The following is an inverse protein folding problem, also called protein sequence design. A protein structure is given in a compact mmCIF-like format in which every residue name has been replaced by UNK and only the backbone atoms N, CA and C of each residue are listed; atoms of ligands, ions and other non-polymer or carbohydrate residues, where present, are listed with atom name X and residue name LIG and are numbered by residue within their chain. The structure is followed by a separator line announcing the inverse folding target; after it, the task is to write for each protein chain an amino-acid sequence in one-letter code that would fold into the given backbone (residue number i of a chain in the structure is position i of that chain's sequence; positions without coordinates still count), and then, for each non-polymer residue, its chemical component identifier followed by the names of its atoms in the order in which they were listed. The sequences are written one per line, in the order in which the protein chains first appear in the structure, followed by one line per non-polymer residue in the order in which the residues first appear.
data_IF_837767631727
#
_entry.id   IF_837767631727
#
_cell.length_a   1.000
_cell.length_b   1.000
_cell.length_c   1.000
_cell.angle_alpha   90.00
_cell.angle_beta   90.00
_cell.angle_gamma   90.00
#
_symmetry.space_group_name_H-M   'P 1'
#
loop_
_entity.id
_entity.type
_entity.pdbx_description
1 polymer ?
#
# COMPACT_ATOMS: atom_id res chain seq x y z
N UNK A 1 -31.42 1.17 75.68
CA UNK A 1 -32.06 2.66 74.98
C UNK A 1 -30.63 2.52 73.77
N UNK A 2 -31.38 2.98 72.71
CA UNK A 2 -31.14 3.63 71.10
C UNK A 2 -29.80 4.66 71.12
N UNK A 3 -29.14 3.99 70.24
CA UNK A 3 -28.35 5.52 69.04
C UNK A 3 -27.84 4.73 67.98
N UNK A 4 -28.32 4.30 66.90
CA UNK A 4 -28.08 4.48 65.86
C UNK A 4 -27.33 5.48 64.95
N UNK A 5 -26.10 5.64 64.36
CA UNK A 5 -25.89 6.36 63.72
C UNK A 5 -25.49 6.03 62.08
N UNK A 6 -25.88 6.28 60.82
CA UNK A 6 -25.62 6.06 59.59
C UNK A 6 -24.07 6.23 58.89
N UNK A 7 -23.53 5.38 58.41
CA UNK A 7 -22.50 5.38 57.53
C UNK A 7 -23.06 5.08 55.91
N UNK A 8 -22.20 6.33 55.16
CA UNK A 8 -22.55 6.65 54.05
C UNK A 8 -21.98 5.84 52.98
N UNK A 9 -22.86 5.35 51.65
CA UNK A 9 -22.98 4.91 50.54
C UNK A 9 -22.16 5.21 50.10
N UNK A 10 -20.70 4.49 49.60
CA UNK A 10 -20.04 5.63 48.40
C UNK A 10 -20.35 4.14 47.46
N UNK A 11 -20.73 4.32 46.59
CA UNK A 11 -20.93 3.60 45.35
C UNK A 11 -19.72 4.21 44.19
N UNK A 12 -18.49 3.90 44.50
CA UNK A 12 -17.47 2.81 43.73
C UNK A 12 -18.10 3.24 42.24
N UNK A 13 -18.32 3.94 41.45
CA UNK A 13 -18.61 3.97 40.30
C UNK A 13 -17.57 3.58 39.01
N UNK A 14 -16.92 2.29 38.95
CA UNK A 14 -16.01 1.76 38.32
C UNK A 14 -16.23 2.87 36.87
N UNK A 15 -14.80 3.31 36.61
CA UNK A 15 -14.89 4.45 35.42
C UNK A 15 -13.77 3.06 34.66
N UNK A 16 -14.71 2.50 33.57
CA UNK A 16 -14.47 1.56 33.00
C UNK A 16 -13.91 2.59 31.86
N UNK A 17 -12.11 2.83 31.73
CA UNK A 17 -11.69 2.82 31.43
C UNK A 17 -11.70 1.95 29.27
N UNK A 18 -12.37 2.36 28.36
CA UNK A 18 -12.34 2.25 27.49
C UNK A 18 -11.18 2.28 26.90
N UNK A 19 -9.94 1.43 27.16
CA UNK A 19 -8.62 2.02 26.01
C UNK A 19 -8.94 1.60 24.87
N UNK A 20 -9.24 2.58 23.61
CA UNK A 20 -9.60 2.29 22.29
C UNK A 20 -8.03 2.45 21.81
N UNK A 21 -8.08 1.06 21.78
CA UNK A 21 -6.47 0.43 21.27
C UNK A 21 -6.98 1.60 19.34
N UNK A 22 -7.01 2.60 19.50
CA UNK A 22 -7.21 2.75 17.66
C UNK A 22 -5.38 1.91 16.93
N UNK A 23 -6.20 0.94 16.42
CA UNK A 23 -5.04 -0.30 15.86
C UNK A 23 -4.30 0.77 14.49
N UNK A 24 -2.60 0.69 15.08
CA UNK A 24 -1.98 1.52 14.47
C UNK A 24 -2.19 1.30 12.54
N UNK A 25 -1.95 1.71 11.72
CA UNK A 25 -2.11 0.89 10.41
C UNK A 25 -0.60 0.43 9.85
N UNK A 26 -0.69 -0.66 9.67
CA UNK A 26 0.91 -1.45 9.40
C UNK A 26 1.01 -0.96 8.00
N UNK A 27 2.24 -0.14 7.98
CA UNK A 27 2.90 0.11 6.96
C UNK A 27 3.59 -1.10 6.47
N UNK A 28 3.32 -1.63 4.90
CA UNK A 28 3.73 -1.96 4.21
C UNK A 28 5.23 -1.21 3.40
N UNK A 29 5.30 -0.34 3.03
CA UNK A 29 6.22 1.01 2.57
C UNK A 29 5.15 1.66 1.89
N UNK A 30 5.94 3.19 2.13
CA UNK A 30 5.74 4.21 2.17
C UNK A 30 6.81 5.29 0.88
N UNK A 31 7.80 4.90 0.66
CA UNK A 31 9.11 4.92 0.18
C UNK A 31 9.83 6.40 0.80
N UNK A 32 8.95 7.00 1.53
CA UNK A 32 9.72 8.31 2.40
C UNK A 32 10.95 7.98 2.92
N UNK A 33 11.93 6.88 2.72
CA UNK A 33 13.43 7.23 3.07
C UNK A 33 13.88 7.28 2.03
N UNK A 34 13.57 8.02 0.75
CA UNK A 34 13.99 8.64 -0.64
C UNK A 34 14.69 7.12 -1.19
N UNK A 35 14.51 5.95 -0.74
CA UNK A 35 15.21 4.90 -1.38
C UNK A 35 13.99 3.61 -1.52
N UNK A 36 14.58 2.54 -2.27
CA UNK A 36 13.50 1.05 -2.45
C UNK A 36 13.71 0.57 -1.64
N UNK A 37 14.78 0.37 -0.49
CA UNK A 37 15.10 -0.05 0.99
C UNK A 37 15.86 -1.62 0.60
N UNK A 38 14.35 -2.91 0.75
CA UNK A 38 14.66 -3.89 0.43
C UNK A 38 13.83 -4.66 -0.77
N UNK A 39 13.01 -3.93 -1.39
CA UNK A 39 12.53 -4.01 -2.64
C UNK A 39 13.87 -4.11 -4.07
N UNK A 40 13.71 -5.66 -4.59
CA UNK A 40 14.40 -6.18 -6.10
C UNK A 40 13.47 -5.19 -6.89
N UNK A 41 14.40 -4.43 -7.49
CA UNK A 41 14.11 -3.96 -9.30
C UNK A 41 14.75 -5.16 -10.00
N UNK A 42 13.98 -5.17 -10.78
CA UNK A 42 14.30 -6.11 -11.81
C UNK A 42 14.13 -5.74 -13.40
N UNK A 43 15.00 -5.47 -14.43
CA UNK A 43 14.50 -5.18 -15.92
C UNK A 43 14.70 -3.65 -15.93
N UNK A 44 14.48 -3.20 -16.40
CA UNK A 44 14.27 -1.60 -17.07
C UNK A 44 13.67 -0.70 -16.82
N UNK A 45 12.63 -1.17 -16.26
CA UNK A 45 11.30 -0.74 -16.47
C UNK A 45 11.11 0.49 -14.83
N UNK A 46 11.70 0.65 -13.98
CA UNK A 46 11.91 1.37 -12.76
C UNK A 46 13.33 1.91 -12.54
N UNK A 47 13.62 2.58 -12.23
CA UNK A 47 14.87 3.64 -11.55
C UNK A 47 15.56 3.06 -10.19
N UNK A 48 15.99 3.26 -9.58
CA UNK A 48 16.71 2.72 -8.35
C UNK A 48 16.40 3.35 -7.20
N UNK A 49 15.85 4.30 -7.43
CA UNK A 49 14.89 5.38 -6.13
C UNK A 49 13.42 5.66 -6.62
N UNK A 50 12.30 5.95 -5.60
CA UNK A 50 11.07 6.35 -5.77
C UNK A 50 11.87 8.04 -6.81
N UNK A 51 10.54 8.27 -7.11
CA UNK A 51 10.08 9.33 -7.84
C UNK A 51 9.45 10.25 -6.86
N UNK A 52 9.55 11.54 -6.99
CA UNK A 52 9.24 12.90 -6.54
C UNK A 52 8.37 13.47 -7.17
N UNK A 53 7.83 15.01 -6.81
CA UNK A 53 7.24 16.09 -7.51
C UNK A 53 7.78 16.27 -8.58
N UNK A 54 8.97 16.41 -8.58
CA UNK A 54 9.96 16.61 -10.29
C UNK A 54 10.24 16.15 -11.53
N UNK A 55 9.33 14.45 -10.95
CA UNK A 55 9.36 13.46 -12.01
C UNK A 55 8.38 14.61 -13.17
N UNK A 56 6.96 14.59 -12.74
CA UNK A 56 5.93 15.47 -13.33
C UNK A 56 5.16 16.42 -12.10
N UNK A 57 5.03 17.49 -12.22
CA UNK A 57 4.30 18.67 -11.38
C UNK A 57 2.79 18.54 -11.07
N UNK A 58 2.32 17.43 -12.34
CA UNK A 58 0.98 17.34 -12.61
C UNK A 58 0.43 16.17 -11.54
N UNK A 59 1.49 15.03 -11.68
CA UNK A 59 1.00 13.87 -10.19
C UNK A 59 0.92 14.44 -9.25
N UNK A 60 -0.53 13.79 -9.09
CA UNK A 60 -0.77 14.01 -7.20
C UNK A 60 -1.57 12.91 -6.92
N UNK A 61 -2.07 12.92 -5.67
CA UNK A 61 -3.03 11.89 -5.15
C UNK A 61 -2.17 10.79 -3.93
N UNK A 62 -0.77 10.76 -4.76
CA UNK A 62 0.20 10.40 -3.34
C UNK A 62 0.25 10.65 -2.12
N UNK A 63 1.04 10.46 -1.18
CA UNK A 63 1.34 10.45 0.26
C UNK A 63 2.74 11.00 0.22
N UNK A 64 2.74 11.72 1.08
CA UNK A 64 4.82 11.94 1.29
C UNK A 64 5.40 12.98 0.17
N UNK A 65 6.39 12.66 -0.17
CA UNK A 65 7.51 13.26 -0.73
C UNK A 65 7.44 12.23 -2.14
N UNK A 66 7.61 11.21 -1.75
CA UNK A 66 7.90 10.24 -2.58
C UNK A 66 6.81 8.85 -3.47
N UNK A 67 7.32 8.62 -4.43
CA UNK A 67 6.26 7.14 -5.06
C UNK A 67 6.96 6.72 -5.65
N UNK A 68 6.45 5.89 -6.49
CA UNK A 68 6.86 4.71 -7.85
C UNK A 68 6.26 5.25 -8.66
N UNK A 69 7.54 5.15 -9.68
CA UNK A 69 7.28 5.57 -10.62
C UNK A 69 7.85 4.75 -11.94
N UNK A 70 6.52 4.12 -13.02
CA UNK A 70 7.74 3.56 -14.43
C UNK A 70 7.93 4.08 -15.16
N UNK A 71 9.10 4.24 -15.59
CA UNK A 71 9.27 5.00 -16.90
C UNK A 71 8.29 4.72 -17.84
N UNK A 72 7.81 5.51 -18.69
CA UNK A 72 7.07 4.84 -19.90
C UNK A 72 7.23 6.75 -21.20
N UNK A 73 8.27 6.22 -21.77
CA UNK A 73 8.54 7.51 -22.65
C UNK A 73 9.05 7.20 -24.30
N UNK A 74 7.66 6.46 -24.67
CA UNK A 74 7.78 5.64 -25.83
C UNK A 74 9.13 4.48 -26.24
N UNK A 75 9.46 4.60 -25.24
CA UNK A 75 10.40 3.26 -24.96
C UNK A 75 9.67 1.82 -24.86
N UNK A 76 10.65 0.97 -25.25
CA UNK A 76 10.55 -0.77 -24.56
C UNK A 76 11.28 -0.84 -23.26
N UNK A 77 10.54 -1.36 -22.73
CA UNK A 77 10.87 -1.30 -21.10
C UNK A 77 9.75 -2.45 -20.50
N UNK A 78 10.52 -3.26 -20.10
CA UNK A 78 10.15 -4.24 -18.72
C UNK A 78 10.94 -4.20 -17.32
N UNK A 79 10.06 -5.24 -16.66
CA UNK A 79 10.86 -5.06 -15.23
C UNK A 79 9.92 -5.15 -14.23
N UNK A 80 9.87 -5.38 -12.37
CA UNK A 80 9.36 -5.61 -11.80
C UNK A 80 10.25 -4.83 -10.30
N UNK A 81 8.87 -4.17 -9.65
CA UNK A 81 9.53 -3.72 -8.95
C UNK A 81 9.03 -4.74 -7.50
N UNK A 82 9.69 -5.61 -6.72
CA UNK A 82 9.20 -6.61 -5.91
C UNK A 82 10.31 -6.59 -4.15
N UNK A 83 8.88 -5.92 -2.98
CA UNK A 83 9.13 -6.14 -2.43
C UNK A 83 9.96 -7.37 -1.15
N UNK A 84 10.30 -6.95 -0.22
CA UNK A 84 10.55 -7.60 1.11
C UNK A 84 9.30 -8.47 1.30
N UNK A 85 9.15 -10.15 1.54
CA UNK A 85 8.44 -10.90 1.86
C UNK A 85 7.82 -10.17 3.36
N UNK A 86 6.67 -9.79 3.51
CA UNK A 86 5.97 -9.54 4.75
C UNK A 86 4.48 -10.50 5.54
N UNK A 87 4.31 -10.71 6.47
CA UNK A 87 3.37 -11.53 6.90
C UNK A 87 1.57 -11.00 6.80
N UNK A 88 0.74 -11.44 6.25
CA UNK A 88 -0.36 -10.97 6.42
C UNK A 88 -1.19 -10.98 7.88
N UNK A 89 -1.35 -9.64 8.20
CA UNK A 89 -1.78 -9.36 9.74
C UNK A 89 -3.19 -9.03 9.57
N UNK A 90 -3.60 -7.84 8.98
CA UNK A 90 -4.77 -7.29 8.50
C UNK A 90 -5.73 -7.51 7.67
N UNK A 91 -7.22 -7.83 7.91
CA UNK A 91 -7.63 -7.86 6.38
C UNK A 91 -8.02 -7.45 5.25
N UNK A 92 -7.42 -6.20 5.59
CA UNK A 92 -7.28 -5.70 3.80
C UNK A 92 -5.71 -4.57 3.80
N UNK A 93 -5.28 -4.84 3.01
CA UNK A 93 -4.32 -4.17 1.87
C UNK A 93 -4.53 -2.72 0.88
N UNK A 94 -4.27 -2.09 1.62
CA UNK A 94 -4.79 -0.67 0.59
C UNK A 94 -3.83 0.40 0.48
N UNK A 95 -3.19 0.79 -0.80
CA UNK A 95 -2.38 1.53 -1.55
C UNK A 95 -2.88 1.90 -2.36
N UNK A 96 -1.82 3.79 -2.88
CA UNK A 96 -2.39 4.72 -4.01
C UNK A 96 -1.95 4.14 -5.10
N UNK A 97 -2.53 3.81 -6.47
CA UNK A 97 -2.39 3.53 -7.49
C UNK A 97 -3.27 4.81 -8.64
N UNK A 98 -2.43 4.68 -9.45
CA UNK A 98 -2.22 5.80 -10.61
C UNK A 98 -1.41 5.10 -11.93
N UNK A 99 -2.48 6.09 -13.37
CA UNK A 99 -1.79 5.91 -14.25
C UNK A 99 -3.03 5.54 -14.99
N UNK A 100 -2.13 5.01 -16.32
CA UNK A 100 -3.35 4.70 -17.43
C UNK A 100 -3.32 3.10 -17.45
N UNK A 101 -4.65 2.55 -17.34
CA UNK A 101 -5.03 1.16 -17.19
C UNK A 101 -4.64 0.55 -18.64
N UNK A 102 -4.07 -0.51 -18.28
CA UNK A 102 -3.02 -1.10 -19.29
C UNK A 102 -2.95 -2.83 -19.06
N UNK A 103 -2.43 -3.88 -19.97
CA UNK A 103 -2.89 -4.81 -19.12
C UNK A 103 -1.49 -5.33 -18.82
N UNK A 104 -0.29 -4.20 -19.33
CA UNK A 104 1.20 -4.64 -18.89
C UNK A 104 1.84 -3.54 -17.80
N UNK A 105 0.93 -2.96 -17.06
CA UNK A 105 1.46 -2.17 -15.96
C UNK A 105 -0.17 -2.60 -14.84
N UNK A 106 0.52 -3.18 -13.86
CA UNK A 106 -0.51 -3.43 -12.90
C UNK A 106 0.44 -3.63 -11.44
N UNK A 107 -0.02 -3.63 -9.99
CA UNK A 107 0.12 -4.04 -8.83
C UNK A 107 -0.31 -5.59 -8.33
N UNK A 108 0.51 -6.11 -8.18
CA UNK A 108 -0.38 -7.62 -7.66
C UNK A 108 0.10 -8.09 -6.00
N UNK A 109 -0.46 -8.80 -5.46
CA UNK A 109 0.09 -9.25 -4.46
C UNK A 109 0.41 -10.94 -4.62
N UNK A 110 1.62 -11.47 -3.98
CA UNK A 110 1.96 -12.83 -4.33
C UNK A 110 2.00 -13.51 -3.04
N UNK A 111 2.14 -14.73 -2.93
CA UNK A 111 2.19 -15.75 -1.68
C UNK A 111 2.33 -17.01 -2.37
N UNK A 112 3.86 -17.19 -1.82
CA UNK A 112 4.43 -18.23 -2.51
C UNK A 112 4.90 -18.29 -4.02
N UNK A 113 5.24 -17.45 -4.47
CA UNK A 113 5.16 -16.59 -5.77
C UNK A 113 4.11 -16.93 -6.84
N UNK A 114 2.99 -16.95 -6.34
CA UNK A 114 2.04 -17.40 -7.21
C UNK A 114 0.96 -16.20 -7.22
N UNK A 115 0.70 -15.50 -8.01
CA UNK A 115 -0.59 -14.23 -8.25
C UNK A 115 -2.27 -14.09 -7.79
N UNK A 116 -2.45 -13.89 -6.77
CA UNK A 116 -3.26 -14.30 -5.89
C UNK A 116 -4.41 -12.70 -6.15
N UNK A 117 -4.13 -12.20 -6.24
CA UNK A 117 -4.85 -10.88 -6.61
C UNK A 117 -4.16 -9.38 -7.38
N UNK A 118 -4.92 -9.06 -8.35
CA UNK A 118 -3.90 -8.23 -8.88
C UNK A 118 -4.94 -6.66 -9.64
N UNK A 119 -4.16 -5.61 -9.36
CA UNK A 119 -5.30 -4.39 -9.52
C UNK A 119 -4.69 -3.31 -10.74
N UNK A 120 -5.37 -2.54 -11.57
CA UNK A 120 -4.44 -1.49 -12.33
C UNK A 120 -5.28 -0.31 -12.08
N UNK A 121 -4.74 0.37 -12.94
CA UNK A 121 -5.22 2.08 -12.43
C UNK A 121 -6.56 2.13 -13.05
N UNK A 122 -7.74 2.23 -12.42
CA UNK A 122 -9.18 2.99 -13.42
C UNK A 122 -9.68 3.56 -13.22
N UNK A 123 -9.14 4.75 -12.44
CA UNK A 123 -9.12 6.44 -12.33
C UNK A 123 -9.54 6.68 -14.09
N UNK A 124 -10.19 8.25 -13.81
CA UNK A 124 -10.69 9.05 -15.07
C UNK A 124 -9.29 10.16 -14.96
N UNK A 125 -8.31 10.41 -14.07
CA UNK A 125 -6.70 10.98 -14.15
C UNK A 125 -5.95 10.16 -14.31
N UNK A 126 -5.02 9.65 -15.22
CA UNK A 126 -4.39 8.84 -15.08
C UNK A 126 -3.04 9.65 -14.03
N UNK A 127 -3.16 10.75 -13.76
CA UNK A 127 -2.16 11.59 -12.93
C UNK A 127 -2.02 11.79 -11.41
N UNK A 128 -3.13 11.30 -11.23
CA UNK A 128 -4.29 11.06 -9.86
C UNK A 128 -4.14 9.67 -9.27
N UNK A 129 -3.15 9.52 -8.24
CA UNK A 129 -3.01 8.28 -7.41
C UNK A 129 -4.30 8.19 -6.89
N UNK A 130 -5.26 7.14 -6.67
CA UNK A 130 -6.84 6.76 -5.83
C UNK A 130 -5.96 5.37 -5.08
N UNK A 131 -7.03 5.87 -3.93
CA UNK A 131 -7.25 4.45 -3.17
C UNK A 131 -7.47 3.13 -3.45
N UNK A 132 -6.77 2.40 -3.49
CA UNK A 132 -7.13 0.63 -4.31
C UNK A 132 -7.13 -0.49 -2.68
N UNK A 133 -8.08 -1.12 -2.51
CA UNK A 133 -8.14 -1.58 -1.43
C UNK A 133 -8.22 -3.17 -2.07
N UNK A 134 -7.54 -4.25 -1.36
CA UNK A 134 -7.82 -5.46 -1.37
C UNK A 134 -8.21 -6.69 -0.42
N UNK A 135 -9.05 -6.65 -0.07
CA UNK A 135 -9.25 -8.38 0.98
C UNK A 135 -8.41 -9.17 0.23
N UNK A 136 -7.94 -9.21 1.95
CA UNK A 136 -6.91 -10.13 2.26
C UNK A 136 -6.95 -10.96 3.61
N UNK A 137 -8.27 -10.81 3.99
CA UNK A 137 -8.77 -11.60 5.09
C UNK A 137 -8.44 -13.16 5.05
N UNK A 138 -8.82 -13.90 4.02
CA UNK A 138 -8.37 -15.60 4.01
C UNK A 138 -7.18 -15.63 3.73
N UNK A 139 -6.23 -14.87 3.90
CA UNK A 139 -4.93 -14.42 3.60
C UNK A 139 -3.69 -14.57 5.10
N UNK A 140 -4.72 -14.26 6.01
CA UNK A 140 -4.10 -14.35 7.34
C UNK A 140 -3.02 -14.84 7.92
N UNK A 141 -1.74 -14.30 8.11
CA UNK A 141 -0.24 -15.24 9.18
C UNK A 141 0.41 -15.96 8.18
N UNK A 142 -0.37 -16.03 6.27
CA UNK A 142 0.83 -16.16 5.11
C UNK A 142 1.71 -14.81 4.95
N UNK A 143 2.35 -15.28 4.28
CA UNK A 143 4.02 -14.72 3.70
C UNK A 143 3.66 -14.32 2.25
N UNK A 144 3.83 -13.13 2.30
CA UNK A 144 3.33 -12.41 0.62
C UNK A 144 4.35 -11.40 0.07
N UNK A 145 4.58 -11.30 -0.66
CA UNK A 145 5.13 -10.29 -1.20
C UNK A 145 4.23 -9.11 -2.32
N UNK A 146 3.93 -8.26 -2.49
CA UNK A 146 3.76 -6.86 -3.32
C UNK A 146 4.58 -6.87 -4.61
N UNK A 147 4.46 -6.97 -5.50
CA UNK A 147 4.78 -6.90 -7.40
C UNK A 147 4.20 -5.82 -7.71
N UNK A 148 5.16 -4.55 -8.30
CA UNK A 148 4.48 -3.48 -9.17
C UNK A 148 4.87 -3.72 -10.69
N UNK A 149 4.59 -4.22 -11.39
CA UNK A 149 4.71 -5.11 -13.20
C UNK A 149 4.31 -3.81 -13.87
N UNK A 150 5.81 -3.56 -15.05
CA UNK A 150 5.20 -2.77 -16.09
C UNK A 150 6.35 -2.79 -16.95
N UNK A 151 5.52 -3.78 -18.45
CA UNK A 151 5.52 -4.53 -19.21
C UNK A 151 5.60 -3.88 -20.60
N UNK A 152 5.84 -2.18 -20.96
CA UNK A 152 5.13 -1.63 -22.31
C UNK A 152 6.43 -1.92 -23.51
N UNK A 153 6.42 -3.31 -24.20
CA UNK A 153 6.73 -3.54 -25.19
C UNK A 153 6.23 -2.26 -26.22
N UNK A 154 7.00 -1.56 -27.57
CA UNK A 154 6.53 -0.93 -28.39
C UNK A 154 6.11 -2.04 -29.53
N UNK A 155 4.29 -2.16 -29.55
CA UNK A 155 4.17 -2.40 -30.52
C UNK A 155 4.16 -2.07 -32.01
N UNK A 156 5.07 -2.51 -32.42
CA UNK A 156 4.84 -2.20 -33.86
C UNK A 156 3.54 -2.17 -34.60
N UNK A 157 3.21 -0.87 -35.10
CA UNK A 157 2.20 -0.75 -36.01
C UNK A 157 2.56 -1.32 -36.91
N UNK A 158 2.25 -2.38 -37.06
CA UNK A 158 1.68 -2.90 -38.96
C UNK A 158 0.85 -2.17 -39.52
#
# INVERSE_FOLDING_TARGET
MRRFTHIHFLFFAGLFLLSSSCKSAYIIDDFEDGSFGKWVVEGSAFSYTPATEALDSNISGYKGSFFVASKNHGTTVNGYLTSSAFEIKKDYINFLLGGTSSPSAYVELLIEGESIVMSRPVGNDPNVLEWTSWDVSNYKGKKANIRICADFNEQRKG
#
